data_IF_190844615314
#
_entry.id   IF_190844615314
#
_cell.length_a   1.000
_cell.length_b   1.000
_cell.length_c   1.000
_cell.angle_alpha   90.00
_cell.angle_beta   90.00
_cell.angle_gamma   90.00
#
_symmetry.space_group_name_H-M   'P 1'
#
loop_
_entity.id
_entity.type
_entity.pdbx_description
1 polymer ?
#
# COMPACT_ATOMS: atom_id res chain seq x y z
N UNK A 1 -19.17 -3.86 17.05
CA UNK A 1 -19.30 -2.76 18.11
C UNK A 1 -19.61 -1.48 17.24
N UNK A 2 -18.84 -1.78 15.58
CA UNK A 2 -19.45 -0.42 14.34
C UNK A 2 -20.29 -0.79 14.14
N UNK A 3 -21.76 -2.35 13.90
CA UNK A 3 -22.37 -2.48 12.96
C UNK A 3 -21.68 -2.43 11.62
N UNK A 4 -20.48 -2.74 11.72
CA UNK A 4 -19.64 -3.46 10.35
C UNK A 4 -19.46 -4.66 10.35
N UNK A 5 -19.72 -5.69 8.97
CA UNK A 5 -19.59 -6.70 8.84
C UNK A 5 -17.73 -6.52 8.76
N UNK A 6 -17.08 -7.75 9.81
CA UNK A 6 -15.67 -8.14 9.56
C UNK A 6 -15.58 -8.62 8.75
N UNK A 7 -14.07 -8.44 7.97
CA UNK A 7 -13.75 -8.94 6.93
C UNK A 7 -13.07 -10.36 7.42
N UNK A 8 -12.33 -10.27 8.47
CA UNK A 8 -11.55 -11.73 9.10
C UNK A 8 -11.67 -11.56 10.23
N UNK A 9 -11.45 -12.95 10.76
CA UNK A 9 -11.21 -12.66 12.35
C UNK A 9 -9.49 -13.31 12.24
N UNK A 10 -9.09 -12.69 13.55
CA UNK A 10 -7.91 -12.72 14.58
C UNK A 10 -8.19 -13.50 15.67
N UNK A 11 -7.62 -14.73 16.06
CA UNK A 11 -7.70 -15.47 17.01
C UNK A 11 -6.25 -15.11 18.00
N UNK A 12 -6.45 -14.41 19.22
CA UNK A 12 -5.90 -14.97 20.50
C UNK A 12 -5.68 -15.76 21.10
N UNK A 13 -4.57 -16.35 21.69
CA UNK A 13 -4.31 -17.51 22.51
C UNK A 13 -3.52 -17.81 23.35
N UNK A 14 -3.05 -18.43 24.23
CA UNK A 14 -1.85 -18.60 25.13
C UNK A 14 -1.18 -19.61 24.63
N UNK A 15 -1.98 -20.97 23.77
CA UNK A 15 -0.96 -21.34 23.08
C UNK A 15 0.14 -21.83 22.38
N UNK A 16 1.43 -21.98 22.75
CA UNK A 16 2.29 -21.63 21.96
C UNK A 16 2.27 -21.97 20.14
N UNK A 17 3.54 -21.48 19.81
CA UNK A 17 3.07 -21.87 17.93
C UNK A 17 3.54 -23.59 17.86
N UNK A 18 4.49 -24.31 18.49
CA UNK A 18 4.27 -25.51 18.31
C UNK A 18 3.08 -26.41 18.86
N UNK A 19 1.93 -26.37 19.91
CA UNK A 19 0.92 -26.70 20.33
C UNK A 19 0.32 -26.31 19.21
N UNK A 20 -0.03 -25.40 18.69
CA UNK A 20 -0.91 -25.14 17.31
C UNK A 20 -0.50 -26.10 16.52
N UNK A 21 0.57 -26.16 16.18
CA UNK A 21 1.03 -27.14 14.65
C UNK A 21 1.01 -28.56 15.35
N UNK A 22 0.56 -28.89 16.53
CA UNK A 22 0.64 -30.18 16.59
C UNK A 22 -1.22 -30.82 16.58
N UNK A 23 -1.76 -29.56 17.07
CA UNK A 23 -2.87 -29.40 17.18
C UNK A 23 -4.12 -29.64 15.93
N UNK A 24 -2.87 -28.63 14.67
CA UNK A 24 -3.91 -28.42 13.67
C UNK A 24 -3.05 -28.77 12.45
N UNK A 25 -3.36 -30.24 12.04
CA UNK A 25 -2.88 -31.01 10.44
C UNK A 25 -2.49 -30.06 9.53
N UNK A 26 -3.40 -28.86 9.78
CA UNK A 26 -3.30 -27.76 7.80
C UNK A 26 -2.99 -26.59 8.67
N UNK A 27 -1.85 -26.09 9.78
CA UNK A 27 -1.38 -25.30 9.88
C UNK A 27 -0.01 -24.87 9.29
N UNK A 28 0.20 -24.16 8.77
CA UNK A 28 1.48 -23.31 8.40
C UNK A 28 1.65 -21.95 9.24
N UNK A 29 3.21 -22.32 9.83
CA UNK A 29 3.86 -21.20 10.29
C UNK A 29 4.40 -19.74 9.72
N UNK A 30 3.92 -18.45 9.70
CA UNK A 30 3.81 -17.91 8.37
C UNK A 30 4.35 -16.45 9.34
N UNK A 31 5.26 -15.97 9.33
CA UNK A 31 6.22 -14.85 8.87
C UNK A 31 7.34 -15.22 10.22
N UNK A 32 8.74 -14.57 10.17
CA UNK A 32 10.20 -14.60 10.81
C UNK A 32 10.09 -13.30 11.72
N UNK A 33 9.43 -12.57 12.00
CA UNK A 33 9.49 -11.38 13.20
C UNK A 33 8.12 -11.67 14.16
N UNK A 34 7.46 -11.96 13.35
CA UNK A 34 6.15 -12.07 13.82
C UNK A 34 5.54 -13.80 13.97
N UNK A 35 5.00 -14.98 14.27
CA UNK A 35 5.06 -16.38 14.12
C UNK A 35 3.55 -16.40 14.30
N UNK A 36 2.72 -16.16 13.51
CA UNK A 36 1.53 -16.55 13.20
C UNK A 36 1.07 -18.01 12.77
N UNK A 37 0.34 -18.26 12.77
CA UNK A 37 -0.30 -19.90 12.49
C UNK A 37 -1.68 -19.65 12.03
N UNK A 38 -1.18 -19.89 10.42
CA UNK A 38 -2.44 -20.04 9.69
C UNK A 38 -3.25 -21.42 9.26
N UNK A 39 -4.68 -21.14 10.11
CA UNK A 39 -4.77 -22.65 9.66
C UNK A 39 -6.15 -22.19 8.35
N UNK A 40 -5.73 -23.30 7.90
CA UNK A 40 -6.36 -23.59 6.11
C UNK A 40 -7.41 -24.57 6.30
N UNK A 41 -8.69 -23.79 5.89
CA UNK A 41 -10.44 -24.90 6.11
C UNK A 41 -10.22 -25.29 4.65
N UNK A 42 -10.99 -26.44 4.22
CA UNK A 42 -10.80 -27.23 2.80
C UNK A 42 -11.76 -25.98 1.95
N UNK A 43 -13.17 -24.92 2.42
CA UNK A 43 -13.66 -24.03 1.89
C UNK A 43 -11.96 -22.88 1.28
N UNK A 44 -10.87 -23.25 1.47
CA UNK A 44 -9.76 -21.78 0.99
C UNK A 44 -10.19 -20.79 2.10
N UNK A 45 -10.61 -20.76 3.00
CA UNK A 45 -11.15 -20.39 4.42
C UNK A 45 -9.46 -20.29 5.34
N UNK A 46 -8.95 -19.08 5.59
CA UNK A 46 -7.77 -19.01 6.34
C UNK A 46 -8.08 -18.01 7.23
N UNK A 47 -7.93 -18.88 9.06
CA UNK A 47 -8.23 -18.23 10.29
C UNK A 47 -6.52 -18.07 10.85
N UNK A 48 -5.72 -16.82 11.00
CA UNK A 48 -4.82 -16.38 11.52
C UNK A 48 -5.11 -16.54 13.31
N UNK A 49 -3.87 -17.02 13.92
CA UNK A 49 -4.23 -17.48 14.79
C UNK A 49 -2.64 -16.83 15.80
N UNK A 50 -2.54 -16.07 16.41
CA UNK A 50 -1.28 -15.38 17.53
C UNK A 50 -1.37 -15.57 19.08
N UNK A 51 -0.60 -16.00 18.88
CA UNK A 51 -0.06 -16.75 20.29
C UNK A 51 0.23 -15.40 21.46
N UNK A 52 -0.61 -14.81 22.20
CA UNK A 52 -0.42 -13.70 23.40
C UNK A 52 1.40 -13.19 23.47
N UNK A 53 1.31 -11.91 23.40
CA UNK A 53 2.93 -11.50 23.56
C UNK A 53 3.06 -10.32 24.88
N UNK A 54 4.24 -9.94 25.02
CA UNK A 54 4.59 -8.88 25.90
C UNK A 54 5.72 -8.17 25.42
N UNK A 55 6.00 -7.30 25.84
CA UNK A 55 7.06 -6.40 25.12
C UNK A 55 8.45 -7.33 26.29
N UNK A 56 9.37 -7.07 25.13
CA UNK A 56 10.77 -7.92 25.91
C UNK A 56 11.11 -7.36 26.29
N UNK A 57 12.07 -7.47 27.64
CA UNK A 57 12.79 -6.60 28.63
C UNK A 57 13.61 -5.85 27.96
N UNK A 58 13.91 -4.87 28.21
CA UNK A 58 14.64 -3.78 27.97
C UNK A 58 16.06 -4.21 28.53
N UNK A 59 16.08 -4.46 29.22
CA UNK A 59 17.35 -5.13 29.71
C UNK A 59 17.78 -6.40 28.74
N UNK A 60 17.20 -7.23 28.36
CA UNK A 60 17.62 -8.39 27.48
C UNK A 60 17.57 -7.13 25.91
N UNK A 61 17.91 -6.67 24.84
CA UNK A 61 17.54 -5.98 24.03
C UNK A 61 18.55 -4.83 23.57
N UNK A 62 19.70 -4.96 24.45
CA UNK A 62 21.51 -4.48 23.98
C UNK A 62 21.14 -3.02 23.88
N UNK A 63 20.92 -2.30 25.66
CA UNK A 63 21.36 -0.71 25.61
C UNK A 63 20.88 0.53 25.23
N UNK A 64 20.45 1.43 26.15
CA UNK A 64 19.91 2.70 25.73
C UNK A 64 20.23 3.53 24.24
N UNK A 65 18.99 2.98 23.14
CA UNK A 65 19.30 3.33 21.54
C UNK A 65 18.90 2.49 20.93
N UNK A 66 18.75 0.87 21.41
CA UNK A 66 17.94 0.21 20.28
C UNK A 66 16.52 -0.17 20.59
N UNK A 67 15.73 1.65 20.17
CA UNK A 67 14.21 1.81 20.30
C UNK A 67 13.79 0.44 19.35
N UNK A 68 14.45 0.38 18.10
CA UNK A 68 13.64 -0.62 16.78
C UNK A 68 13.84 -2.36 17.72
N UNK A 69 12.90 -2.43 17.59
CA UNK A 69 12.37 -4.19 17.82
C UNK A 69 12.75 -4.70 16.70
N UNK A 70 13.71 -5.91 17.37
CA UNK A 70 14.16 -6.41 15.68
C UNK A 70 13.92 -8.32 15.58
N UNK A 71 12.85 -8.04 17.22
CA UNK A 71 12.27 -9.73 17.31
C UNK A 71 10.97 -9.19 18.32
N UNK A 72 9.99 -9.76 18.09
CA UNK A 72 8.89 -9.62 18.88
C UNK A 72 8.35 -11.14 19.49
N UNK A 73 8.68 -12.26 19.83
CA UNK A 73 8.62 -13.52 19.89
C UNK A 73 8.76 -14.02 21.36
N UNK A 74 8.43 -12.84 22.46
CA UNK A 74 8.42 -12.68 23.75
C UNK A 74 6.96 -13.20 23.87
N UNK A 75 6.72 -14.18 24.49
CA UNK A 75 4.95 -14.74 24.70
C UNK A 75 4.48 -14.34 26.17
N UNK A 76 3.04 -13.90 26.10
CA UNK A 76 2.94 -12.95 27.82
C UNK A 76 1.39 -13.62 27.55
N UNK A 77 0.35 -12.33 28.42
CA UNK A 77 -1.07 -12.75 28.64
C UNK A 77 -1.68 -11.71 28.12
N UNK A 78 -3.00 -12.24 28.06
CA UNK A 78 -3.95 -11.05 27.15
C UNK A 78 -3.70 -9.32 27.19
N UNK A 79 -3.23 -9.27 28.45
CA UNK A 79 -3.46 -8.06 29.10
C UNK A 79 -1.99 -7.45 28.65
N UNK A 80 -1.05 -8.02 28.53
CA UNK A 80 0.09 -7.56 28.03
C UNK A 80 -0.12 -7.85 26.72
N UNK A 81 -0.39 -8.72 25.81
CA UNK A 81 -0.30 -7.93 24.36
C UNK A 81 -1.35 -6.78 24.40
N UNK A 82 -2.57 -6.71 25.26
CA UNK A 82 -3.19 -5.76 24.53
C UNK A 82 -2.18 -4.03 24.81
N UNK A 83 -1.94 -4.08 25.83
CA UNK A 83 -0.70 -3.10 26.55
C UNK A 83 0.67 -3.11 25.48
N UNK A 84 0.88 -3.85 24.47
CA UNK A 84 1.78 -3.59 23.42
C UNK A 84 1.13 -3.37 22.22
N UNK A 85 -0.26 -2.93 22.29
CA UNK A 85 -0.39 -3.09 20.49
C UNK A 85 -0.67 -1.65 20.60
N UNK A 86 -0.98 -0.83 19.33
CA UNK A 86 -0.63 0.36 19.10
C UNK A 86 -1.88 1.50 19.88
N UNK A 87 -2.98 1.23 18.66
CA UNK A 87 -4.02 2.30 19.69
C UNK A 87 -5.33 1.35 20.47
N UNK A 88 -5.86 2.38 21.65
CA UNK A 88 -6.30 1.42 22.31
C UNK A 88 -7.69 0.91 22.24
N UNK A 89 -8.63 1.20 20.51
CA UNK A 89 -9.56 0.54 19.91
C UNK A 89 -9.28 -0.68 19.14
N UNK A 90 -7.86 -1.29 19.11
CA UNK A 90 -7.05 -2.51 18.37
C UNK A 90 -6.93 -3.21 19.54
N UNK A 91 -6.94 -2.89 21.02
CA UNK A 91 -6.71 -3.59 22.50
C UNK A 91 -7.73 -4.15 22.55
N UNK A 92 -8.56 -4.18 22.37
CA UNK A 92 -10.16 -4.95 22.55
C UNK A 92 -10.07 -6.35 21.89
N UNK A 93 -10.44 -7.79 23.13
CA UNK A 93 -10.44 -9.13 22.81
C UNK A 93 -12.07 -8.98 22.57
N UNK A 94 -12.98 -10.30 22.18
CA UNK A 94 -14.00 -10.81 22.47
C UNK A 94 -13.63 -12.05 22.38
N UNK A 95 -14.38 -12.31 23.82
CA UNK A 95 -14.42 -13.72 24.49
C UNK A 95 -15.89 -14.42 23.97
N UNK A 96 -15.10 -15.66 23.04
CA UNK A 96 -16.14 -16.62 22.36
C UNK A 96 -17.39 -17.34 23.39
N UNK A 97 -16.80 -17.42 24.69
CA UNK A 97 -17.41 -18.35 25.68
C UNK A 97 -18.37 -17.48 26.39
N UNK A 98 -18.57 -16.30 26.46
CA UNK A 98 -19.64 -15.44 27.55
C UNK A 98 -20.08 -14.70 26.54
N UNK A 99 -19.42 -13.85 25.43
CA UNK A 99 -19.79 -13.05 24.32
C UNK A 99 -19.22 -11.61 24.97
N UNK A 100 -18.52 -12.05 25.56
CA UNK A 100 -18.20 -10.95 26.72
C UNK A 100 -16.50 -9.78 25.42
N UNK A 101 -16.56 -7.98 25.70
CA UNK A 101 -15.75 -7.74 25.37
C UNK A 101 -14.72 -7.56 26.94
N UNK A 102 -13.03 -8.20 26.51
CA UNK A 102 -12.29 -7.51 27.72
C UNK A 102 -11.57 -6.33 27.28
N UNK A 103 -11.36 -5.14 27.75
CA UNK A 103 -10.86 -3.86 27.39
C UNK A 103 -9.90 -3.84 28.87
N UNK A 104 -8.34 -3.94 28.17
CA UNK A 104 -7.20 -3.77 29.09
C UNK A 104 -6.91 -2.07 29.26
N UNK A 105 -7.30 -1.30 28.31
CA UNK A 105 -6.83 0.04 27.86
C UNK A 105 -7.76 0.88 27.50
N UNK A 106 -9.00 0.81 27.76
CA UNK A 106 -9.86 1.90 27.80
C UNK A 106 -10.52 1.89 26.11
N UNK A 107 -10.46 1.00 25.55
CA UNK A 107 -10.52 0.91 23.99
C UNK A 107 -12.32 1.33 23.59
N UNK A 108 -13.46 0.71 24.42
CA UNK A 108 -14.78 0.81 24.86
C UNK A 108 -15.02 2.38 24.36
N UNK A 109 -14.82 2.97 25.13
CA UNK A 109 -14.36 4.48 25.74
C UNK A 109 -14.46 5.60 24.78
N UNK A 110 -12.95 5.04 24.08
CA UNK A 110 -12.23 5.41 22.89
C UNK A 110 -13.36 5.28 21.78
N UNK A 111 -13.61 4.15 21.49
CA UNK A 111 -14.36 3.82 20.36
C UNK A 111 -15.89 4.40 20.65
N UNK A 112 -16.41 4.52 21.62
CA UNK A 112 -17.63 4.99 21.74
C UNK A 112 -17.60 6.93 21.10
N UNK A 113 -16.43 7.45 22.03
CA UNK A 113 -16.05 9.04 21.94
C UNK A 113 -15.41 8.68 20.23
N UNK A 114 -15.17 7.93 19.31
CA UNK A 114 -14.93 8.03 18.32
C UNK A 114 -13.64 9.09 18.12
N UNK A 115 -12.48 8.15 18.82
CA UNK A 115 -11.04 8.85 19.34
C UNK A 115 -10.01 7.69 18.62
N UNK A 116 -8.68 8.28 18.34
CA UNK A 116 -7.67 7.56 17.87
C UNK A 116 -6.55 7.45 19.45
N UNK A 117 -6.74 6.98 19.98
CA UNK A 117 -5.85 7.13 20.97
C UNK A 117 -4.26 6.01 21.03
N UNK A 118 -3.16 6.50 21.25
CA UNK A 118 -2.03 5.08 21.26
C UNK A 118 -2.32 4.91 23.08
N UNK A 119 -1.92 3.69 22.96
CA UNK A 119 -1.82 2.88 24.21
C UNK A 119 -0.33 3.35 24.58
N UNK A 120 -0.05 3.78 25.69
CA UNK A 120 0.50 4.55 26.32
C UNK A 120 1.43 5.88 25.52
N UNK A 121 2.10 6.69 26.16
CA UNK A 121 3.10 7.70 25.71
C UNK A 121 3.13 7.83 23.98
N UNK A 122 2.50 8.88 23.54
CA UNK A 122 2.84 8.61 21.77
C UNK A 122 3.71 9.12 21.53
N UNK A 123 4.49 9.69 21.95
CA UNK A 123 5.70 10.43 21.77
C UNK A 123 7.05 8.88 21.69
N UNK A 124 6.69 8.03 22.67
CA UNK A 124 7.45 7.10 22.79
C UNK A 124 6.71 6.00 21.63
N UNK A 125 5.64 6.01 21.44
CA UNK A 125 5.29 4.74 20.54
C UNK A 125 5.91 4.84 18.85
N UNK A 126 5.62 5.94 18.57
CA UNK A 126 5.69 6.71 17.54
C UNK A 126 7.29 6.95 17.14
N UNK A 127 8.05 7.23 18.03
CA UNK A 127 9.95 6.50 18.01
C UNK A 127 10.03 4.99 18.41
N UNK A 128 9.33 4.34 18.63
CA UNK A 128 9.41 3.08 18.73
C UNK A 128 9.31 2.27 17.16
N UNK A 129 8.58 2.86 16.81
CA UNK A 129 7.52 2.36 15.59
C UNK A 129 7.00 3.82 14.74
N UNK A 130 7.35 4.26 13.39
CA UNK A 130 6.74 5.37 12.81
C UNK A 130 5.81 5.32 12.37
N UNK A 131 5.72 4.03 11.57
CA UNK A 131 4.33 3.58 10.67
C UNK A 131 3.49 3.76 11.79
N UNK A 132 3.04 3.42 12.76
CA UNK A 132 1.82 3.98 13.88
C UNK A 132 1.22 5.38 13.29
N UNK A 133 2.19 6.23 13.08
CA UNK A 133 1.57 8.09 12.33
C UNK A 133 0.85 7.07 11.79
N UNK A 134 1.27 6.68 10.11
CA UNK A 134 0.11 6.45 9.20
C UNK A 134 -0.48 5.63 9.54
N UNK A 135 -0.68 4.85 10.83
CA UNK A 135 -1.96 3.83 11.17
C UNK A 135 -3.03 4.36 11.44
N UNK A 136 -2.46 5.84 12.77
CA UNK A 136 -3.44 6.87 13.49
C UNK A 136 -3.84 7.18 12.14
N UNK A 137 -3.63 7.97 11.41
CA UNK A 137 -4.23 9.30 9.95
C UNK A 137 -5.09 8.12 9.38
N UNK A 138 -4.73 6.27 9.10
CA UNK A 138 -5.55 5.71 8.20
C UNK A 138 -6.67 5.30 8.74
N UNK A 139 -6.22 5.10 10.27
CA UNK A 139 -7.58 4.55 11.06
C UNK A 139 -8.61 5.95 11.09
N UNK A 140 -8.07 7.37 11.42
CA UNK A 140 -8.87 8.40 11.75
C UNK A 140 -9.77 8.22 10.65
N UNK A 141 -9.21 8.28 9.25
CA UNK A 141 -9.43 8.74 8.16
C UNK A 141 -10.89 7.53 7.81
N UNK A 142 -10.09 6.07 8.06
CA UNK A 142 -11.26 5.33 7.47
C UNK A 142 -12.54 4.95 8.22
N UNK A 143 -12.72 5.10 9.66
CA UNK A 143 -13.56 5.23 10.54
C UNK A 143 -14.09 6.60 11.19
N UNK A 144 -13.95 7.77 10.40
CA UNK A 144 -14.29 8.88 10.58
C UNK A 144 -13.97 9.37 12.47
N UNK A 145 -12.70 9.02 13.16
CA UNK A 145 -12.56 9.37 14.33
C UNK A 145 -11.27 10.39 14.20
N UNK A 146 -11.31 10.91 15.45
CA UNK A 146 -10.64 12.00 15.77
C UNK A 146 -9.15 11.35 16.70
N UNK A 147 -8.08 11.98 16.40
CA UNK A 147 -7.13 11.32 16.59
C UNK A 147 -6.82 12.50 18.10
N UNK A 148 -6.80 12.00 19.09
CA UNK A 148 -6.42 12.72 20.48
C UNK A 148 -5.25 13.66 20.31
N UNK A 149 -5.72 15.02 20.94
CA UNK A 149 -4.70 16.15 20.63
C UNK A 149 -3.41 15.70 21.41
N UNK A 150 -3.01 14.98 21.89
CA UNK A 150 -1.46 14.67 22.20
C UNK A 150 -0.76 13.93 21.26
N UNK A 151 -1.40 12.60 20.80
CA UNK A 151 -1.05 11.63 19.39
C UNK A 151 -0.74 12.97 18.03
N UNK A 152 -2.18 13.45 18.04
CA UNK A 152 -1.86 14.55 16.95
C UNK A 152 -0.65 15.22 16.96
N UNK A 153 -0.21 16.42 18.41
CA UNK A 153 0.68 17.17 18.30
C UNK A 153 2.14 15.95 18.16
N UNK A 154 2.29 14.85 18.66
CA UNK A 154 2.93 13.75 18.82
C UNK A 154 3.39 13.43 16.88
N UNK A 155 2.51 13.25 16.19
CA UNK A 155 2.72 12.85 14.86
C UNK A 155 3.41 14.15 14.23
N UNK A 156 3.02 15.37 14.46
CA UNK A 156 3.48 16.90 14.19
C UNK A 156 4.97 16.43 14.27
N UNK A 157 5.49 16.26 15.25
CA UNK A 157 7.14 16.27 16.10
C UNK A 157 7.56 15.38 15.41
N UNK A 158 7.31 14.30 15.22
CA UNK A 158 8.01 13.08 14.89
C UNK A 158 7.78 12.43 13.37
N UNK A 159 7.16 12.97 12.43
CA UNK A 159 6.68 12.93 11.36
C UNK A 159 7.93 12.58 10.02
N UNK A 160 8.79 13.36 10.51
CA UNK A 160 10.10 13.14 9.36
C UNK A 160 10.78 11.63 10.16
N UNK A 161 10.71 10.72 11.24
CA UNK A 161 10.83 9.76 11.87
C UNK A 161 10.54 8.34 10.59
N UNK A 162 9.20 8.75 10.22
CA UNK A 162 9.01 7.83 9.38
C UNK A 162 10.08 7.40 8.02
N UNK A 163 10.92 8.21 7.67
CA UNK A 163 11.67 8.04 6.96
C UNK A 163 12.97 7.17 7.09
N UNK A 164 12.74 6.58 8.79
CA UNK A 164 13.61 5.51 9.10
C UNK A 164 13.51 4.32 9.35
N UNK A 165 11.87 4.21 8.99
CA UNK A 165 10.79 3.07 8.71
C UNK A 165 11.39 2.25 7.39
N UNK A 166 10.96 0.70 7.61
CA UNK A 166 11.39 -0.57 6.53
C UNK A 166 10.13 -0.30 5.53
N UNK A 167 10.91 0.77 4.32
CA UNK A 167 9.73 1.27 3.38
C UNK A 167 8.87 -0.14 2.61
N UNK A 168 9.07 -1.70 2.89
CA UNK A 168 7.65 -2.25 2.75
C UNK A 168 6.43 -2.12 3.17
N UNK A 169 7.11 -1.96 4.70
CA UNK A 169 6.39 -1.78 5.67
C UNK A 169 5.37 -0.08 5.60
N UNK A 170 6.16 1.11 5.04
CA UNK A 170 5.44 2.07 4.23
C UNK A 170 4.59 1.86 3.45
N UNK A 171 5.10 1.55 2.20
CA UNK A 171 4.77 0.83 0.91
C UNK A 171 3.36 0.13 1.55
N UNK A 172 3.00 -0.72 2.29
CA UNK A 172 2.01 -1.32 2.55
C UNK A 172 0.68 -0.61 3.78
N UNK A 173 1.33 0.19 4.13
CA UNK A 173 0.32 0.97 4.87
C UNK A 173 -0.66 1.92 3.96
N UNK A 174 0.67 2.63 2.67
CA UNK A 174 0.09 2.84 1.37
C UNK A 174 -0.81 2.53 0.92
N UNK A 175 -0.80 1.32 0.74
CA UNK A 175 -1.38 0.51 -0.24
C UNK A 175 -2.70 0.29 0.17
N UNK A 176 -2.69 -0.15 1.20
CA UNK A 176 -4.05 -0.19 2.37
C UNK A 176 -5.11 0.81 2.26
N UNK A 177 -4.73 2.01 2.59
CA UNK A 177 -5.45 3.66 2.23
C UNK A 177 -5.91 3.30 1.03
N UNK A 178 -4.78 3.51 -0.23
CA UNK A 178 -5.44 3.24 -1.46
C UNK A 178 -6.70 2.43 -1.73
N UNK A 179 -6.58 0.79 -1.31
CA UNK A 179 -7.21 0.07 -1.31
C UNK A 179 -8.60 0.22 -0.84
N UNK A 180 -8.58 0.84 0.40
CA UNK A 180 -9.23 1.25 1.19
C UNK A 180 -10.63 1.67 1.25
N UNK A 181 -10.65 2.12 0.16
CA UNK A 181 -11.98 3.22 0.07
C UNK A 181 -11.70 4.87 0.74
N UNK A 182 -11.11 4.60 1.47
CA UNK A 182 -10.84 6.49 1.74
C UNK A 182 -9.49 6.71 1.72
N UNK A 183 -9.12 6.78 0.69
CA UNK A 183 -7.74 7.30 0.32
C UNK A 183 -7.76 8.72 0.00
N UNK A 184 -8.60 9.49 -0.48
CA UNK A 184 -9.10 10.89 -0.05
C UNK A 184 -8.91 11.58 0.98
N UNK A 185 -9.36 11.21 2.54
CA UNK A 185 -9.59 11.85 3.84
C UNK A 185 -7.94 11.34 4.60
N UNK A 186 -7.46 9.87 3.84
CA UNK A 186 -6.12 9.62 4.43
C UNK A 186 -4.72 10.83 3.77
N UNK A 187 -4.61 10.76 2.55
CA UNK A 187 -3.78 11.60 2.15
C UNK A 187 -4.13 13.08 2.61
N UNK A 188 -5.44 13.33 2.76
CA UNK A 188 -5.76 14.93 3.15
C UNK A 188 -4.86 15.36 4.87
N UNK A 189 -5.36 14.55 5.48
CA UNK A 189 -5.16 13.78 6.86
C UNK A 189 -2.95 13.71 6.95
N UNK A 190 -2.96 12.99 5.59
CA UNK A 190 -1.12 13.08 6.06
C UNK A 190 -0.37 13.70 5.56
N UNK A 191 -0.95 14.67 4.29
CA UNK A 191 -0.82 16.40 3.92
C UNK A 191 -0.83 17.56 5.44
N UNK A 192 -2.02 17.26 6.03
CA UNK A 192 -2.28 18.33 7.45
C UNK A 192 -1.02 18.20 8.18
N UNK A 193 -0.70 16.48 8.46
CA UNK A 193 0.07 16.49 9.41
C UNK A 193 1.77 16.43 8.95
N UNK A 194 1.60 16.73 7.49
CA UNK A 194 3.07 16.91 6.97
C UNK A 194 4.06 15.57 6.73
N UNK A 195 2.78 14.33 6.92
CA UNK A 195 3.98 12.80 6.62
C UNK A 195 3.57 12.69 5.40
N UNK A 196 3.03 12.87 4.11
CA UNK A 196 3.16 13.52 2.59
C UNK A 196 4.38 13.90 2.18
N UNK A 197 4.64 15.10 3.03
CA UNK A 197 6.12 15.74 2.87
C UNK A 197 7.25 14.61 3.17
N UNK A 198 7.22 14.01 4.01
CA UNK A 198 8.12 12.98 4.61
C UNK A 198 8.52 11.71 3.71
N UNK A 199 7.26 11.39 3.44
CA UNK A 199 7.26 10.07 2.16
C UNK A 199 7.39 10.48 0.84
N UNK A 200 6.64 11.10 0.84
CA UNK A 200 6.92 12.15 -1.35
C UNK A 200 6.92 12.89 -1.59
N UNK A 201 7.87 13.89 -0.88
CA UNK A 201 7.88 15.32 -1.26
C UNK A 201 8.29 15.88 -2.68
N UNK A 202 8.42 15.00 -3.58
CA UNK A 202 7.80 15.47 -4.96
C UNK A 202 6.26 15.37 -5.43
N UNK A 203 5.62 14.65 -5.13
CA UNK A 203 4.33 14.82 -4.83
C UNK A 203 3.46 16.01 -4.02
N UNK A 204 4.23 15.95 -2.88
CA UNK A 204 3.51 17.12 -1.59
C UNK A 204 4.18 18.73 -2.35
N UNK A 205 5.15 18.53 -3.46
CA UNK A 205 5.84 19.57 -3.88
C UNK A 205 4.73 20.09 -4.75
N UNK A 206 4.23 19.28 -5.88
CA UNK A 206 3.48 19.28 -7.02
C UNK A 206 1.91 19.93 -6.53
N UNK A 207 1.53 19.47 -5.72
CA UNK A 207 0.24 19.69 -4.99
C UNK A 207 0.26 20.95 -4.10
N UNK A 208 1.53 21.99 -3.93
CA UNK A 208 1.37 23.15 -3.50
C UNK A 208 1.47 24.11 -4.51
N UNK A 209 1.75 23.60 -5.62
CA UNK A 209 2.22 24.42 -7.04
C UNK A 209 0.56 24.49 -6.99
N UNK A 210 0.39 26.52 -6.40
CA UNK A 210 -1.05 27.05 -7.17
C UNK A 210 -0.68 27.52 -8.75
N UNK A 211 -1.49 27.01 -9.39
CA UNK A 211 -1.63 27.49 -11.12
C UNK A 211 -2.63 28.45 -11.22
N UNK A 212 -2.42 30.02 -11.08
CA UNK A 212 -3.33 31.01 -10.87
C UNK A 212 -4.14 30.62 -12.78
N UNK A 213 -3.74 30.44 -13.76
CA UNK A 213 -4.36 30.31 -15.12
C UNK A 213 -5.21 28.70 -15.14
N UNK A 214 -4.63 28.01 -14.06
CA UNK A 214 -5.81 26.56 -14.08
C UNK A 214 -6.10 26.15 -12.68
N UNK A 215 -7.25 27.20 -11.94
CA UNK A 215 -7.35 26.96 -10.73
C UNK A 215 -7.57 25.48 -10.45
N UNK A 216 -8.33 24.58 -11.54
CA UNK A 216 -8.20 23.18 -11.53
C UNK A 216 -7.40 22.62 -12.26
N UNK A 217 -6.01 22.60 -11.42
CA UNK A 217 -4.92 22.31 -12.16
C UNK A 217 -4.38 20.95 -11.48
N UNK A 218 -3.03 20.41 -11.77
CA UNK A 218 -2.52 19.06 -11.43
C UNK A 218 -3.36 18.64 -9.86
N UNK A 219 -3.26 19.74 -9.27
CA UNK A 219 -3.37 19.35 -7.72
C UNK A 219 -4.76 19.10 -7.57
N UNK A 220 -5.79 19.84 -8.19
CA UNK A 220 -7.41 19.94 -8.24
C UNK A 220 -7.29 18.21 -8.33
N UNK A 221 -6.82 17.66 -9.86
CA UNK A 221 -7.06 16.72 -10.14
C UNK A 221 -6.92 15.17 -9.54
N UNK A 222 -6.08 15.84 -9.02
CA UNK A 222 -5.16 14.68 -8.24
C UNK A 222 -5.89 14.33 -6.82
N UNK A 223 -6.82 15.57 -6.34
CA UNK A 223 -7.70 14.73 -5.54
C UNK A 223 -9.02 14.74 -5.68
N UNK A 224 -9.46 15.31 -7.15
CA UNK A 224 -10.81 14.37 -7.51
C UNK A 224 -10.69 12.83 -8.16
N UNK A 225 -9.37 12.35 -8.69
CA UNK A 225 -8.75 11.01 -8.79
C UNK A 225 -9.07 10.57 -7.46
N UNK A 226 -8.81 10.86 -6.67
CA UNK A 226 -8.53 10.49 -5.20
C UNK A 226 -10.23 9.93 -4.63
N UNK A 227 -10.94 10.68 -4.81
CA UNK A 227 -12.32 10.94 -4.70
C UNK A 227 -13.07 9.35 -5.41
N UNK A 228 -13.42 9.39 -7.03
CA UNK A 228 -13.26 8.59 -7.87
C UNK A 228 -13.00 7.15 -7.64
N UNK A 229 -11.68 7.37 -6.96
CA UNK A 229 -10.98 5.98 -6.54
C UNK A 229 -11.78 5.15 -5.19
N UNK A 230 -11.52 6.01 -4.25
CA UNK A 230 -13.26 5.73 -3.32
C UNK A 230 -14.14 5.39 -3.06
N UNK A 231 -14.94 6.17 -4.45
CA UNK A 231 -16.13 6.03 -4.68
C UNK A 231 -16.16 4.65 -5.57
N UNK A 232 -15.30 4.34 -6.07
CA UNK A 232 -15.71 3.20 -6.92
C UNK A 232 -14.70 2.08 -6.27
N UNK A 233 -14.11 2.32 -5.55
CA UNK A 233 -13.61 1.05 -3.97
C UNK A 233 -15.17 0.70 -3.31
N UNK A 234 -16.01 1.87 -2.80
CA UNK A 234 -16.87 1.44 -2.03
C UNK A 234 -17.86 0.81 -3.13
N UNK A 235 -18.28 0.71 -4.34
CA UNK A 235 -19.08 -0.01 -5.14
C UNK A 235 -18.28 -1.71 -5.66
N UNK A 236 -17.32 -1.48 -4.53
CA UNK A 236 -16.67 -2.92 -5.15
C UNK A 236 -15.74 -3.32 -5.83
N UNK A 237 -15.44 -2.37 -6.80
CA UNK A 237 -14.18 -2.45 -7.97
C UNK A 237 -12.69 -2.63 -7.10
N UNK A 238 -12.26 -3.56 -7.75
CA UNK A 238 -10.55 -3.80 -7.20
C UNK A 238 -9.98 -3.68 -8.52
N UNK A 239 -8.55 -2.48 -8.25
CA UNK A 239 -7.59 -2.04 -8.44
C UNK A 239 -6.27 -2.97 -8.66
N UNK A 240 -5.24 -3.30 -9.65
CA UNK A 240 -4.34 -3.58 -8.94
C UNK A 240 -3.38 -2.10 -8.30
N UNK A 241 -2.57 -2.86 -8.03
CA UNK A 241 -1.61 -1.76 -6.87
C UNK A 241 -0.72 -1.05 -7.94
N UNK A 242 -0.24 -1.84 -9.34
CA UNK A 242 -0.03 -0.80 -10.41
C UNK A 242 -0.68 0.83 -11.04
N UNK A 243 -2.22 -0.02 -10.65
CA UNK A 243 -2.83 1.40 -10.84
C UNK A 243 -2.83 2.29 -9.76
N UNK A 244 -2.86 1.82 -8.39
CA UNK A 244 -2.87 2.49 -7.04
C UNK A 244 -1.77 3.15 -7.03
N UNK A 245 -0.53 3.08 -7.16
CA UNK A 245 0.86 3.80 -7.06
C UNK A 245 0.90 3.96 -8.79
N UNK A 246 0.58 4.43 -9.86
CA UNK A 246 0.33 5.53 -10.70
C UNK A 246 -0.25 6.69 -10.60
N UNK A 247 -1.64 6.55 -9.84
CA UNK A 247 -2.37 7.61 -9.33
C UNK A 247 -1.47 8.95 -8.72
N UNK A 248 -0.41 7.75 -7.93
CA UNK A 248 -0.02 8.79 -7.20
C UNK A 248 1.49 9.57 -7.56
N UNK A 249 2.02 8.70 -8.86
CA UNK A 249 2.86 9.12 -9.50
C UNK A 249 2.52 10.20 -10.74
N UNK A 250 1.30 9.78 -10.91
CA UNK A 250 0.88 10.91 -12.38
C UNK A 250 1.41 12.25 -12.29
N UNK A 251 0.71 13.00 -11.16
CA UNK A 251 1.01 14.35 -10.96
C UNK A 251 2.59 14.48 -11.10
N UNK A 252 3.25 13.68 -10.87
CA UNK A 252 4.74 14.02 -10.66
C UNK A 252 5.08 14.06 -11.98
N UNK A 253 4.77 13.03 -12.84
CA UNK A 253 5.13 12.85 -14.08
C UNK A 253 4.62 14.00 -15.07
N UNK A 254 3.49 14.46 -14.64
CA UNK A 254 2.53 15.50 -15.70
C UNK A 254 3.09 16.80 -15.55
N UNK A 255 3.56 17.21 -14.12
CA UNK A 255 4.57 18.22 -14.11
C UNK A 255 5.91 18.26 -14.57
N UNK A 256 6.58 17.37 -14.32
CA UNK A 256 8.26 17.02 -14.83
C UNK A 256 7.62 17.19 -16.79
N UNK A 257 7.03 16.33 -17.47
CA UNK A 257 6.38 16.69 -18.77
C UNK A 257 6.06 17.91 -18.91
N UNK A 258 5.39 19.03 -18.09
CA UNK A 258 5.12 20.28 -18.61
C UNK A 258 6.54 21.13 -18.31
N UNK A 259 7.19 21.08 -17.21
CA UNK A 259 8.42 21.66 -17.28
C UNK A 259 9.62 21.46 -18.29
N UNK A 260 9.17 19.75 -18.70
CA UNK A 260 10.52 19.60 -20.01
C UNK A 260 10.22 19.67 -21.46
N UNK A 261 8.66 20.39 -21.50
CA UNK A 261 7.87 20.10 -22.82
C UNK A 261 7.54 21.38 -23.18
N UNK A 262 7.74 22.33 -22.50
CA UNK A 262 6.91 24.17 -22.51
C UNK A 262 5.88 24.19 -23.94
N UNK A 263 6.94 23.90 -25.05
CA UNK A 263 5.96 23.82 -26.29
C UNK A 263 5.34 23.17 -27.20
N UNK A 264 4.92 22.07 -26.62
CA UNK A 264 3.90 21.07 -26.79
C UNK A 264 4.03 19.47 -26.23
N UNK A 265 3.65 18.84 -26.59
CA UNK A 265 3.38 17.01 -26.00
C UNK A 265 5.34 16.82 -26.07
N UNK A 266 5.59 15.54 -25.83
CA UNK A 266 6.67 14.89 -25.95
C UNK A 266 6.40 14.01 -26.65
N UNK A 267 7.79 13.61 -27.59
CA UNK A 267 7.30 12.81 -28.32
C UNK A 267 7.54 10.97 -27.64
N UNK A 268 6.88 9.96 -28.34
CA UNK A 268 7.17 8.90 -27.44
C UNK A 268 8.28 8.49 -26.50
N UNK A 269 9.37 8.81 -27.45
CA UNK A 269 11.01 8.16 -26.55
C UNK A 269 11.29 9.36 -25.22
N UNK A 270 10.96 10.76 -25.47
CA UNK A 270 11.08 11.68 -24.58
C UNK A 270 10.08 11.69 -23.44
N UNK A 271 8.84 11.10 -23.57
CA UNK A 271 8.27 11.05 -22.50
C UNK A 271 8.57 9.42 -22.17
N UNK A 272 8.72 8.44 -22.85
CA UNK A 272 9.34 7.49 -22.10
C UNK A 272 10.81 7.53 -21.08
N UNK A 273 11.88 8.66 -21.67
CA UNK A 273 12.85 8.86 -21.07
C UNK A 273 12.35 9.67 -18.99
N UNK A 274 11.34 10.44 -19.26
CA UNK A 274 10.76 11.39 -18.55
C UNK A 274 9.86 10.47 -17.37
N UNK A 275 9.06 9.36 -17.93
CA UNK A 275 8.38 8.56 -16.57
C UNK A 275 9.59 7.76 -16.16
N UNK A 276 10.95 7.14 -16.97
CA UNK A 276 11.97 6.27 -16.28
C UNK A 276 12.08 7.17 -14.91
N UNK A 277 12.80 8.63 -15.46
CA UNK A 277 13.65 9.22 -14.43
C UNK A 277 13.14 9.44 -13.16
N UNK A 278 11.21 9.49 -13.38
CA UNK A 278 10.17 10.11 -12.88
C UNK A 278 9.55 8.54 -11.44
N UNK A 279 9.48 7.86 -12.16
CA UNK A 279 9.55 6.32 -11.46
C UNK A 279 9.92 5.54 -10.99
N UNK A 280 11.08 5.38 -11.28
CA UNK A 280 12.26 4.28 -11.08
C UNK A 280 12.72 4.97 -9.58
N UNK A 281 13.02 6.42 -9.19
CA UNK A 281 13.88 6.63 -7.76
C UNK A 281 12.45 6.19 -7.10
N UNK A 282 11.02 6.40 -7.39
CA UNK A 282 10.17 6.54 -6.57
C UNK A 282 9.52 5.11 -6.30
N UNK A 283 9.70 4.12 -7.13
CA UNK A 283 9.63 3.02 -6.98
C UNK A 283 10.35 1.97 -5.99
N UNK A 284 11.71 2.70 -6.30
CA UNK A 284 12.66 1.99 -5.23
C UNK A 284 12.56 2.16 -3.84
N UNK A 285 12.57 3.46 -3.80
CA UNK A 285 11.91 4.48 -2.48
C UNK A 285 11.36 3.72 -1.37
N UNK A 286 9.80 3.24 -2.22
CA UNK A 286 8.62 2.38 -1.97
C UNK A 286 8.99 0.90 -2.23
N UNK A 287 10.23 0.38 -2.46
CA UNK A 287 10.39 -0.41 -2.36
C UNK A 287 9.32 -1.50 -2.83
N UNK A 288 8.80 -0.98 -4.37
CA UNK A 288 7.64 -1.64 -5.04
C UNK A 288 8.60 -2.72 -6.33
N UNK A 289 7.88 -3.81 -6.17
CA UNK A 289 8.04 -5.14 -7.20
C UNK A 289 8.77 -4.51 -8.10
N UNK A 290 9.69 -4.60 -9.19
CA UNK A 290 10.12 -4.56 -10.69
C UNK A 290 8.93 -5.09 -11.37
N UNK A 291 8.15 -5.68 -11.11
CA UNK A 291 7.07 -6.11 -12.31
C UNK A 291 6.27 -5.13 -11.92
N UNK A 292 5.84 -4.88 -10.64
CA UNK A 292 4.93 -3.45 -10.73
C UNK A 292 5.47 -2.42 -10.90
N UNK A 293 6.71 -1.63 -11.25
CA UNK A 293 7.19 -0.81 -11.35
C UNK A 293 7.34 -0.46 -12.96
N UNK A 294 7.35 -1.82 -13.70
CA UNK A 294 7.92 -1.71 -15.49
C UNK A 294 6.36 -2.01 -15.87
N UNK A 295 4.76 -2.53 -15.11
CA UNK A 295 3.72 -2.08 -15.28
C UNK A 295 3.50 -0.60 -15.19
N UNK A 296 3.57 0.29 -14.19
CA UNK A 296 3.51 1.41 -13.62
C UNK A 296 4.19 2.20 -15.07
N UNK A 297 5.29 2.13 -15.35
CA UNK A 297 6.04 3.16 -16.45
C UNK A 297 5.38 3.22 -17.63
N UNK A 298 5.51 1.42 -18.55
CA UNK A 298 4.39 1.18 -19.51
C UNK A 298 2.79 2.05 -19.77
N UNK A 299 2.24 2.01 -18.37
CA UNK A 299 0.74 2.27 -18.52
C UNK A 299 0.52 3.47 -18.26
N UNK A 300 1.53 4.27 -17.44
CA UNK A 300 1.58 5.57 -18.06
C UNK A 300 2.15 6.47 -19.13
N UNK A 301 2.78 5.61 -19.93
CA UNK A 301 3.69 5.87 -21.33
C UNK A 301 2.25 5.53 -22.45
N UNK A 302 1.01 4.96 -22.00
CA UNK A 302 -0.12 4.12 -22.62
C UNK A 302 -0.98 5.34 -22.45
N UNK A 303 -1.66 6.01 -21.37
CA UNK A 303 -2.10 7.10 -20.56
C UNK A 303 -3.19 7.86 -22.17
N UNK A 304 -1.78 8.90 -22.42
CA UNK A 304 -1.76 9.56 -23.14
C UNK A 304 -2.52 9.43 -24.63
N UNK A 305 -2.16 8.24 -24.75
CA UNK A 305 -2.88 8.28 -26.46
C UNK A 305 -4.17 7.89 -25.55
N UNK A 306 -5.15 7.03 -24.98
CA UNK A 306 -6.44 6.84 -24.72
C UNK A 306 -7.41 7.73 -24.69
N UNK A 307 -6.25 9.02 -24.73
CA UNK A 307 -7.44 10.24 -25.28
C UNK A 307 -7.67 10.20 -27.06
N UNK A 308 -7.70 9.45 -27.85
CA UNK A 308 -7.71 9.87 -29.34
C UNK A 308 -8.27 8.56 -29.27
N UNK A 309 -9.66 8.07 -30.28
CA UNK A 309 -10.57 6.78 -30.79
C UNK A 309 -9.36 5.81 -31.18
N UNK A 310 -9.92 4.76 -30.76
CA UNK A 310 -8.95 3.64 -31.11
C UNK A 310 -9.52 3.69 -32.55
N UNK A 311 -8.70 3.00 -33.66
CA UNK A 311 -8.77 2.99 -34.98
C UNK A 311 -8.63 1.27 -35.44
N UNK A 312 -9.36 1.12 -36.38
CA UNK A 312 -8.90 -0.06 -36.83
C UNK A 312 -7.50 -0.55 -37.14
N UNK A 313 -6.78 0.54 -37.21
CA UNK A 313 -5.05 0.20 -37.51
C UNK A 313 -4.51 -0.85 -37.13
N UNK A 314 -3.66 -1.67 -37.02
CA UNK A 314 -2.70 -2.34 -36.61
C UNK A 314 -1.87 -1.95 -35.38
N UNK A 315 -1.81 -0.12 -35.24
CA UNK A 315 -1.13 0.44 -33.84
C UNK A 315 -2.26 -0.11 -32.79
N UNK A 316 -2.99 0.27 -33.28
CA UNK A 316 -3.92 0.61 -32.05
C UNK A 316 -4.20 -1.43 -31.55
N UNK A 317 -4.31 -2.35 -32.42
CA UNK A 317 -4.28 -3.53 -32.18
C UNK A 317 -2.66 -3.65 -31.57
N UNK A 318 -1.81 -3.75 -31.23
CA UNK A 318 -0.66 -3.47 -31.18
C UNK A 318 -0.56 -3.04 -29.70
N UNK A 319 -1.20 -1.78 -29.24
CA UNK A 319 -1.18 -1.11 -27.96
C UNK A 319 -2.13 -2.00 -27.30
N UNK A 320 -3.46 -2.68 -27.57
CA UNK A 320 -4.19 -3.22 -26.66
C UNK A 320 -3.74 -4.63 -26.39
N UNK A 321 -2.91 -5.70 -27.26
CA UNK A 321 -1.91 -6.13 -26.63
C UNK A 321 -0.57 -5.92 -25.72
N UNK A 322 -0.64 -4.97 -25.62
CA UNK A 322 0.60 -4.81 -24.30
C UNK A 322 -0.06 -5.31 -22.85
N UNK A 323 0.81 -5.94 -21.86
CA UNK A 323 0.37 -6.28 -20.80
C UNK A 323 -0.52 -5.24 -19.70
N UNK A 324 0.39 -3.76 -19.71
CA UNK A 324 0.06 -2.95 -18.82
C UNK A 324 -1.50 -1.72 -19.77
N UNK A 325 -1.65 -2.80 -20.89
CA UNK A 325 -2.91 -1.58 -21.07
C UNK A 325 -4.32 -1.91 -20.62
N UNK A 326 -4.28 -2.78 -19.96
CA UNK A 326 -5.32 -2.72 -18.99
C UNK A 326 -5.54 -1.71 -17.82
N UNK A 327 -4.46 -1.86 -16.74
CA UNK A 327 -3.64 -0.89 -16.03
C UNK A 327 -3.98 0.22 -16.34
N UNK A 328 -3.32 0.97 -17.94
CA UNK A 328 -3.55 2.51 -18.37
C UNK A 328 -4.57 2.65 -18.92
N UNK A 329 -5.88 1.56 -19.01
CA UNK A 329 -7.57 2.20 -19.27
C UNK A 329 -8.10 1.98 -17.85
N UNK A 330 -7.66 1.39 -16.97
CA UNK A 330 -8.14 1.64 -15.53
C UNK A 330 -8.04 3.35 -15.25
N UNK A 331 -6.74 3.81 -15.44
CA UNK A 331 -5.96 4.50 -14.87
C UNK A 331 -6.91 6.06 -15.84
N UNK A 332 -7.14 5.98 -17.21
CA UNK A 332 -7.32 6.57 -18.24
C UNK A 332 -8.91 6.52 -17.72
N UNK A 333 -9.84 5.79 -17.49
CA UNK A 333 -11.02 5.86 -16.85
C UNK A 333 -11.48 6.43 -15.87
N UNK A 334 -10.54 6.32 -14.84
CA UNK A 334 -10.49 7.32 -13.44
C UNK A 334 -10.24 8.62 -13.77
N UNK A 335 -9.63 8.43 -14.77
CA UNK A 335 -9.40 10.37 -15.17
C UNK A 335 -9.95 10.88 -15.79
N UNK A 336 -11.29 10.18 -16.51
CA UNK A 336 -12.40 10.79 -17.40
C UNK A 336 -13.49 10.99 -16.53
N UNK A 337 -13.64 9.42 -15.32
CA UNK A 337 -14.37 10.05 -14.47
C UNK A 337 -14.49 11.17 -13.36
N UNK A 338 -13.01 11.92 -13.08
CA UNK A 338 -12.65 12.61 -12.18
C UNK A 338 -12.42 14.10 -12.98
N UNK A 339 -12.19 13.72 -14.44
CA UNK A 339 -12.35 15.51 -15.20
C UNK A 339 -14.25 16.03 -15.67
N UNK A 340 -14.76 14.34 -15.97
CA UNK A 340 -15.79 14.66 -16.82
C UNK A 340 -16.08 14.95 -18.05
N UNK A 341 -15.11 14.22 -18.31
CA UNK A 341 -14.33 14.47 -20.40
C UNK A 341 -13.94 13.06 -20.82
N UNK A 342 -14.02 12.93 -22.12
CA UNK A 342 -13.92 11.91 -22.61
C UNK A 342 -14.79 10.53 -22.55
N UNK A 343 -15.80 10.16 -22.14
CA UNK A 343 -16.27 9.21 -21.19
C UNK A 343 -16.87 8.67 -23.06
N UNK A 344 -17.04 8.77 -23.54
CA UNK A 344 -17.63 7.70 -24.89
C UNK A 344 -15.72 7.29 -25.37
N UNK A 345 -14.77 7.50 -25.07
CA UNK A 345 -13.28 7.00 -25.44
C UNK A 345 -13.35 5.76 -24.30
N UNK A 346 -14.08 5.68 -23.15
CA UNK A 346 -13.70 4.71 -22.06
C UNK A 346 -14.22 3.50 -23.23
N UNK A 347 -15.50 3.77 -23.17
CA UNK A 347 -16.48 2.43 -23.79
C UNK A 347 -16.10 1.88 -25.07
N UNK A 348 -15.06 2.62 -26.01
CA UNK A 348 -14.60 2.66 -27.88
C UNK A 348 -13.37 1.35 -27.07
N UNK A 349 -12.62 2.15 -26.10
CA UNK A 349 -11.14 0.99 -26.05
C UNK A 349 -11.76 0.12 -25.03
N UNK A 350 -12.46 -0.33 -23.80
CA UNK A 350 -13.01 -1.26 -23.30
C UNK A 350 -13.70 -2.28 -24.59
N UNK A 351 -14.09 -1.34 -25.60
CA UNK A 351 -14.97 -2.10 -26.77
C UNK A 351 -13.43 -3.26 -27.14
N UNK A 352 -12.49 -2.45 -27.01
CA UNK A 352 -11.13 -3.17 -27.73
C UNK A 352 -10.69 -3.88 -26.81
N UNK A 353 -10.85 -3.78 -25.98
CA UNK A 353 -9.85 -5.12 -24.77
C UNK A 353 -10.71 -5.66 -24.94
N UNK A 354 -11.86 -6.10 -25.45
CA UNK A 354 -13.12 -6.95 -24.70
C UNK A 354 -12.71 -7.95 -26.60
N UNK A 355 -12.52 -7.63 -27.23
CA UNK A 355 -11.96 -7.81 -28.91
C UNK A 355 -11.09 -8.46 -28.63
N UNK A 356 -9.58 -8.76 -27.76
CA UNK A 356 -8.36 -8.80 -28.18
C UNK A 356 -8.32 -9.99 -27.15
N UNK A 357 -9.49 -9.82 -26.14
CA UNK A 357 -9.81 -10.93 -25.01
C UNK A 357 -9.99 -12.28 -25.24
N UNK A 358 -11.05 -11.94 -26.28
CA UNK A 358 -11.77 -13.11 -27.11
C UNK A 358 -11.09 -13.60 -28.09
N UNK A 359 -10.32 -12.76 -28.89
CA UNK A 359 -9.26 -13.36 -30.23
C UNK A 359 -8.10 -14.12 -29.23
N UNK A 360 -7.38 -13.98 -27.79
CA UNK A 360 -6.46 -14.71 -26.82
C UNK A 360 -7.56 -16.09 -26.81
N UNK A 361 -8.64 -15.82 -26.21
CA UNK A 361 -9.35 -16.85 -25.86
C UNK A 361 -9.70 -18.06 -26.96
N UNK A 362 -9.91 -17.57 -28.32
CA UNK A 362 -9.68 -18.49 -29.17
C UNK A 362 -9.19 -18.87 -30.27
N UNK A 363 -7.57 -18.99 -29.44
CA UNK A 363 -6.81 -18.74 -30.38
C UNK A 363 -6.07 -18.32 -31.55
N UNK A 364 -6.55 -17.24 -31.96
CA UNK A 364 -6.60 -16.61 -32.45
C UNK A 364 -5.36 -15.82 -32.63
N UNK A 365 -4.63 -15.20 -31.57
CA UNK A 365 -3.75 -14.83 -31.35
C UNK A 365 -2.81 -15.71 -30.23
N UNK A 366 -1.40 -16.25 -30.64
CA UNK A 366 -1.12 -16.83 -29.60
C UNK A 366 -0.45 -16.18 -28.36
N UNK A 367 -0.12 -17.17 -27.08
CA UNK A 367 0.31 -16.69 -25.78
C UNK A 367 0.98 -15.89 -25.57
N UNK A 368 1.75 -15.27 -25.17
CA UNK A 368 2.62 -14.00 -25.14
C UNK A 368 4.33 -15.14 -24.49
N UNK A 369 4.98 -15.67 -25.53
CA UNK A 369 6.07 -15.99 -24.65
C UNK A 369 6.36 -16.20 -23.35
N UNK A 370 6.65 -17.01 -22.61
CA UNK A 370 6.57 -17.58 -21.42
C UNK A 370 8.29 -16.70 -21.31
N UNK A 371 7.97 -16.21 -19.63
CA UNK A 371 9.21 -15.16 -19.21
C UNK A 371 10.37 -16.27 -19.39
N UNK A 372 11.62 -15.24 -20.03
CA UNK A 372 12.76 -16.10 -19.70
C UNK A 372 13.54 -16.59 -18.42
N UNK A 373 13.90 -17.86 -18.73
CA UNK A 373 14.08 -18.49 -17.03
C UNK A 373 15.61 -17.47 -16.27
N UNK A 374 14.62 -17.60 -15.32
CA UNK A 374 15.63 -16.39 -14.38
C UNK A 374 16.96 -17.50 -14.53
N UNK A 375 18.24 -16.64 -15.46
CA UNK A 375 19.55 -16.70 -14.48
C UNK A 375 19.80 -17.62 -13.36
N UNK A 376 19.85 -18.89 -13.39
CA UNK A 376 21.07 -18.93 -11.85
C UNK A 376 21.83 -18.53 -11.80
N UNK A 377 21.87 -17.75 -11.00
CA UNK A 377 23.48 -17.08 -10.34
C UNK A 377 24.25 -18.54 -10.08
N UNK A 378 25.47 -18.80 -10.92
CA UNK A 378 26.09 -19.76 -10.71
C UNK A 378 26.92 -19.39 -9.06
N UNK A 379 26.48 -20.24 -8.36
CA UNK A 379 27.61 -20.07 -7.38
C UNK A 379 29.34 -20.09 -7.82
N UNK A 380 29.69 -19.01 -7.43
CA UNK A 380 31.63 -19.19 -7.59
C UNK A 380 31.73 -19.97 -6.75
N UNK A 381 32.57 -21.04 -7.70
CA UNK A 381 33.53 -22.24 -7.05
C UNK A 381 34.90 -21.47 -6.34
N UNK A 382 34.97 -21.49 -5.33
CA UNK A 382 35.54 -21.37 -4.17
C UNK A 382 36.84 -21.70 -5.02
N UNK A 383 38.29 -20.43 -4.64
CA UNK A 383 39.29 -20.56 -5.19
C UNK A 383 39.61 -21.38 -4.32
N UNK A 384 40.77 -22.37 -4.56
CA UNK A 384 41.39 -23.59 -4.07
C UNK A 384 42.42 -23.08 -3.05
N UNK A 385 42.58 -23.53 -1.69
CA UNK A 385 43.87 -23.81 -1.26
C UNK A 385 45.31 -23.69 -2.02
N UNK A 386 46.18 -22.98 -2.44
CA UNK A 386 47.37 -23.70 -2.42
C UNK A 386 48.06 -24.06 -1.22
N UNK A 387 48.80 -24.93 -1.40
CA UNK A 387 49.92 -25.70 -0.59
C UNK A 387 51.19 -24.52 -0.32
N UNK A 388 51.20 -24.35 1.32
CA UNK A 388 52.80 -24.18 1.16
C UNK A 388 53.79 -25.06 1.23
N UNK A 389 54.81 -24.30 0.39
CA UNK A 389 56.03 -25.09 0.67
C UNK A 389 57.57 -24.40 1.54
N UNK A 390 57.75 -25.18 2.44
CA UNK A 390 58.71 -25.01 3.42
C UNK A 390 59.40 -23.83 3.33
#
# INVERSE_FOLDING_TARGET
LLSRVPKDFDVGTDAHPAALKKLFRNCRMIGRRFRLAHILFANGKVVEVATFRRRPDPAAVGGPGALLQTSDNTFGTPREDALRRDFTINGLFYDISDFSIIDYVGGLADLEAGLIRTIGDPDVRFQEDPVRMMRAVEFASRLGFAITPDAYEAILRHRKEIAKSAPPRVTEELAQALRGGHALPTLLLMREVGLLDALLPELAAVLRQIDPEHPRGTGHLFWALLDVLDAERRRGRVYEDAVLFALLYLPIVRARVRDMTPDGEPDPNRLAVIIEETVAPLSLRMSLPRLATDRIKQALAIVGRLSHRPDAKIATRRLAMKDAFGTALDIFELTTMATGLAHELVADWRAVQARIARERASGAIPPPPPPPPRRRRRGGRGRGRRPASN
#
